data_IF_792106109222
#
_entry.id   IF_792106109222
#
_cell.length_a   1.000
_cell.length_b   1.000
_cell.length_c   1.000
_cell.angle_alpha   90.00
_cell.angle_beta   90.00
_cell.angle_gamma   90.00
#
_symmetry.space_group_name_H-M   'P 1'
#
loop_
_entity.id
_entity.type
_entity.pdbx_description
1 polymer ?
#
# COMPACT_ATOMS: atom_id res chain seq x y z
N UNK A 1 -11.04 8.84 7.89
CA UNK A 1 -9.35 8.96 8.59
C UNK A 1 -9.00 9.37 6.57
N UNK A 2 -8.08 10.47 6.26
CA UNK A 2 -7.42 10.32 5.75
C UNK A 2 -6.49 9.40 5.26
N UNK A 3 -6.70 9.69 3.12
CA UNK A 3 -5.69 8.58 2.39
C UNK A 3 -4.13 8.54 3.13
N UNK A 4 -3.56 9.78 3.56
CA UNK A 4 -2.00 9.20 3.66
C UNK A 4 -2.13 8.85 5.30
N UNK A 5 -3.03 8.84 6.58
CA UNK A 5 -2.70 8.43 7.53
C UNK A 5 -3.22 6.67 7.47
N UNK A 6 -4.09 6.46 6.74
CA UNK A 6 -4.34 5.17 6.40
C UNK A 6 -3.49 4.55 5.85
N UNK A 7 -2.33 4.97 4.43
CA UNK A 7 -1.41 4.00 3.86
C UNK A 7 -0.25 4.15 4.97
N UNK A 8 0.12 5.06 6.08
CA UNK A 8 0.98 5.10 7.03
C UNK A 8 0.23 3.58 7.80
N UNK A 9 -0.52 3.99 8.42
CA UNK A 9 -1.20 2.67 8.88
C UNK A 9 -0.80 1.14 8.41
N UNK A 10 -0.91 0.84 7.34
CA UNK A 10 -1.14 -0.14 6.42
C UNK A 10 0.44 -0.74 6.60
N UNK A 11 1.27 0.59 6.26
CA UNK A 11 3.07 -0.01 6.24
C UNK A 11 3.28 0.14 8.06
N UNK A 12 2.84 0.41 8.58
CA UNK A 12 2.80 0.06 10.32
C UNK A 12 2.55 -1.59 10.66
N UNK A 13 1.84 -2.10 9.75
CA UNK A 13 1.13 -3.23 10.23
C UNK A 13 2.55 -4.34 9.75
N UNK A 14 3.60 -3.82 9.01
CA UNK A 14 5.08 -5.09 9.10
C UNK A 14 5.48 -5.08 10.72
N UNK A 15 5.11 -4.24 11.36
CA UNK A 15 5.43 -4.22 12.88
C UNK A 15 4.55 -5.47 13.56
N UNK A 16 3.36 -5.02 13.61
CA UNK A 16 2.70 -5.64 14.37
C UNK A 16 2.06 -7.49 14.11
N UNK A 17 1.91 -7.10 12.29
CA UNK A 17 1.33 -8.38 11.82
C UNK A 17 2.50 -8.46 10.78
N UNK A 18 3.89 -9.29 10.54
CA UNK A 18 4.77 -9.36 9.22
C UNK A 18 5.05 -10.58 9.17
N UNK A 19 4.44 -11.66 9.23
CA UNK A 19 3.37 -12.68 8.73
C UNK A 19 2.11 -13.14 8.16
N UNK A 20 1.70 -11.79 8.72
CA UNK A 20 0.43 -12.22 7.94
C UNK A 20 0.49 -10.63 6.33
N UNK A 21 1.79 -9.77 6.52
CA UNK A 21 1.96 -9.07 5.43
C UNK A 21 3.03 -9.66 4.08
N UNK A 22 3.73 -11.29 4.75
CA UNK A 22 4.26 -12.19 4.19
C UNK A 22 3.72 -12.57 3.12
N UNK A 23 2.32 -13.49 4.16
CA UNK A 23 1.68 -14.43 3.37
C UNK A 23 1.04 -13.56 2.40
N UNK A 24 0.58 -12.39 2.56
CA UNK A 24 -0.43 -11.45 1.68
C UNK A 24 0.70 -11.56 0.05
N UNK A 25 1.77 -11.43 0.37
CA UNK A 25 2.65 -11.33 -0.60
C UNK A 25 3.02 -12.57 -1.53
N UNK A 26 3.37 -13.46 -0.70
CA UNK A 26 3.34 -15.37 -0.88
C UNK A 26 2.07 -15.06 -1.89
N UNK A 27 0.99 -15.19 -1.50
CA UNK A 27 -0.46 -15.41 -1.89
C UNK A 27 -0.28 -14.33 -3.39
N UNK A 28 -0.08 -13.02 -3.88
CA UNK A 28 0.73 -12.99 -4.81
C UNK A 28 1.19 -13.52 -5.72
N UNK A 29 2.31 -13.69 -5.41
CA UNK A 29 3.35 -14.98 -6.00
C UNK A 29 2.51 -16.33 -6.67
N UNK A 30 1.60 -16.78 -5.68
CA UNK A 30 1.03 -18.18 -6.02
C UNK A 30 -0.45 -17.54 -6.53
N UNK A 31 -1.06 -16.66 -6.97
CA UNK A 31 -1.30 -16.44 -7.71
C UNK A 31 -1.95 -17.08 -9.44
N UNK A 32 -2.58 -17.72 -9.55
CA UNK A 32 -2.97 -18.73 -10.77
C UNK A 32 -4.22 -18.36 -11.54
N UNK A 33 -5.03 -17.50 -10.98
CA UNK A 33 -6.09 -16.60 -11.31
C UNK A 33 -7.21 -16.89 -10.29
N UNK A 34 -8.35 -15.78 -10.96
CA UNK A 34 -9.66 -15.46 -9.92
C UNK A 34 -10.35 -17.04 -9.56
N UNK A 35 -10.50 -18.11 -10.04
CA UNK A 35 -11.20 -19.50 -9.44
C UNK A 35 -10.02 -20.09 -8.68
N UNK A 36 -9.10 -20.03 -8.45
CA UNK A 36 -7.73 -20.49 -7.31
C UNK A 36 -7.82 -19.97 -6.03
N UNK A 37 -8.81 -18.40 -5.86
CA UNK A 37 -8.54 -17.58 -5.05
C UNK A 37 -9.47 -17.45 -4.53
N UNK A 38 -9.73 -17.61 -3.10
CA UNK A 38 -11.14 -17.88 -2.38
C UNK A 38 -11.43 -16.66 -2.26
N UNK A 39 -10.65 -15.25 -1.97
CA UNK A 39 -9.83 -13.78 -1.13
C UNK A 39 -10.69 -12.97 -2.16
N UNK A 40 -10.80 -13.46 -3.34
CA UNK A 40 -10.88 -12.86 -4.33
C UNK A 40 -11.97 -11.45 -4.44
N UNK A 41 -13.37 -12.31 -4.10
CA UNK A 41 -14.50 -11.01 -4.21
C UNK A 41 -14.49 -10.38 -2.56
N UNK A 42 -14.00 -11.03 -1.64
CA UNK A 42 -14.14 -10.17 -0.38
C UNK A 42 -12.72 -8.99 -0.69
N UNK A 43 -11.99 -9.62 -0.90
CA UNK A 43 -11.02 -8.82 -1.54
C UNK A 43 -11.20 -7.29 -2.51
N UNK A 44 -12.12 -7.30 -3.74
CA UNK A 44 -12.58 -6.71 -4.38
C UNK A 44 -13.34 -5.48 -3.39
N UNK A 45 -14.58 -6.15 -2.66
CA UNK A 45 -15.27 -5.54 -2.19
C UNK A 45 -14.52 -4.18 -0.80
N UNK A 46 -13.35 -5.14 -0.32
CA UNK A 46 -12.50 -3.89 0.97
C UNK A 46 -11.97 -2.72 0.16
N UNK A 47 -11.24 -3.19 -1.46
CA UNK A 47 -10.49 -2.04 -1.93
C UNK A 47 -11.77 -1.32 -3.17
N UNK A 48 -13.05 -1.31 -3.25
CA UNK A 48 -14.15 -0.80 -3.45
C UNK A 48 -14.30 0.53 -3.08
N UNK A 49 -13.96 0.99 -1.90
CA UNK A 49 -14.14 1.99 -0.47
C UNK A 49 -13.05 3.02 -1.03
N UNK A 50 -11.95 2.04 -1.53
CA UNK A 50 -10.78 3.03 -1.78
C UNK A 50 -10.63 3.27 -3.04
N UNK A 51 -11.27 3.06 -4.24
CA UNK A 51 -11.08 3.04 -5.70
C UNK A 51 -12.41 4.01 -5.59
N UNK A 52 -13.94 4.33 -4.99
CA UNK A 52 -14.85 5.35 -5.11
C UNK A 52 -13.96 6.74 -4.72
N UNK A 53 -13.33 6.72 -3.17
CA UNK A 53 -12.42 7.97 -3.03
C UNK A 53 -11.64 8.33 -3.98
N UNK A 54 -11.15 7.59 -4.20
CA UNK A 54 -10.17 8.39 -5.82
C UNK A 54 -10.56 8.17 -6.65
N UNK A 55 -11.45 8.07 -7.37
CA UNK A 55 -12.20 8.33 -8.16
C UNK A 55 -13.27 9.69 -8.05
N UNK A 56 -13.66 9.72 -6.66
CA UNK A 56 -14.15 11.32 -6.68
C UNK A 56 -12.92 12.19 -6.56
N UNK A 57 -12.15 12.16 -6.23
CA UNK A 57 -10.76 12.78 -6.20
C UNK A 57 -10.49 13.07 -7.70
N UNK A 58 -10.41 12.56 -8.75
CA UNK A 58 -9.87 12.58 -10.05
C UNK A 58 -11.13 13.30 -10.66
N UNK A 59 -12.61 13.17 -10.32
CA UNK A 59 -13.92 14.35 -10.42
C UNK A 59 -13.71 15.60 -10.32
N UNK A 60 -13.08 15.78 -9.15
CA UNK A 60 -13.04 17.36 -8.27
C UNK A 60 -11.32 17.74 -8.96
N UNK A 61 -10.70 17.44 -10.00
CA UNK A 61 -9.66 17.97 -10.42
C UNK A 61 -8.51 17.71 -9.28
N UNK A 62 -8.26 16.88 -8.39
CA UNK A 62 -7.43 16.88 -6.98
C UNK A 62 -6.51 15.56 -7.74
N UNK A 63 -6.93 14.63 -8.16
CA UNK A 63 -6.06 13.78 -8.86
C UNK A 63 -5.61 14.10 -10.70
N UNK A 64 -4.66 14.04 -11.17
CA UNK A 64 -4.57 13.89 -12.77
C UNK A 64 -5.50 12.66 -12.98
N UNK A 65 -6.16 13.18 -14.69
CA UNK A 65 -6.93 12.20 -15.25
C UNK A 65 -6.11 11.39 -15.90
N UNK A 66 -5.04 11.66 -15.80
CA UNK A 66 -3.91 10.76 -16.20
C UNK A 66 -3.72 9.56 -15.69
N UNK A 67 -3.66 9.65 -14.27
CA UNK A 67 -3.64 8.87 -13.05
C UNK A 67 -4.53 7.76 -13.23
N UNK A 68 -4.80 6.45 -13.45
CA UNK A 68 -5.64 5.43 -13.66
C UNK A 68 -5.76 5.72 -11.54
N UNK A 69 -6.73 5.38 -11.15
CA UNK A 69 -7.28 5.05 -9.53
C UNK A 69 -7.05 3.27 -8.94
N UNK A 70 -7.31 2.56 -10.26
CA UNK A 70 -7.15 1.15 -9.68
C UNK A 70 -5.44 0.80 -9.75
N UNK A 71 -4.76 1.53 -10.56
CA UNK A 71 -3.01 1.54 -10.62
C UNK A 71 -2.68 1.98 -9.06
N UNK A 72 -3.28 3.47 -9.24
CA UNK A 72 -2.93 3.73 -8.02
C UNK A 72 -2.79 3.03 -7.13
N UNK A 73 -3.91 2.81 -6.27
CA UNK A 73 -4.12 1.76 -5.61
C UNK A 73 -3.35 0.47 -5.52
N UNK A 74 -2.74 -0.48 -6.22
CA UNK A 74 -1.78 -1.83 -6.69
C UNK A 74 -0.49 -1.01 -5.62
N UNK A 75 0.19 0.31 -7.21
CA UNK A 75 1.04 1.11 -6.55
C UNK A 75 1.33 1.26 -4.74
N UNK A 76 0.62 1.73 -4.37
CA UNK A 76 0.52 2.41 -2.95
C UNK A 76 0.46 0.85 -1.63
N UNK A 77 -0.43 -0.29 -2.10
CA UNK A 77 -0.64 -1.06 -1.46
C UNK A 77 1.14 -2.11 -1.22
N UNK A 78 1.60 -1.97 -2.78
CA UNK A 78 2.74 -2.54 -3.18
C UNK A 78 3.73 -1.73 -2.31
N UNK A 79 3.92 0.00 -2.43
CA UNK A 79 4.96 0.87 -1.40
C UNK A 79 4.66 0.38 -0.10
N UNK A 80 3.17 -0.20 0.73
CA UNK A 80 2.77 -0.43 2.38
C UNK A 80 4.25 -1.80 2.70
N UNK A 81 3.77 -2.38 1.63
CA UNK A 81 4.29 -3.66 1.97
C UNK A 81 5.88 -3.75 1.58
N UNK A 82 6.79 -3.03 1.22
CA UNK A 82 7.88 -2.92 0.56
C UNK A 82 8.62 -3.19 1.75
N UNK A 83 8.49 -2.79 3.00
CA UNK A 83 9.60 -3.63 4.02
C UNK A 83 9.94 -4.86 4.34
N UNK A 84 8.60 -5.76 3.79
CA UNK A 84 8.16 -6.93 3.84
C UNK A 84 8.21 -8.03 2.52
N UNK A 85 8.31 -7.47 1.51
CA UNK A 85 8.41 -7.82 0.42
C UNK A 85 9.88 -7.82 -0.25
N UNK A 86 10.45 -6.45 0.01
CA UNK A 86 11.83 -6.24 -0.42
C UNK A 86 12.91 -5.86 0.65
N UNK A 87 13.07 -7.35 1.71
CA UNK A 87 14.13 -6.69 2.39
C UNK A 87 15.81 -6.87 2.17
N UNK A 88 15.65 -7.28 1.28
CA UNK A 88 17.17 -7.25 0.29
C UNK A 88 17.16 -6.05 -0.43
N UNK A 89 16.60 -5.47 -1.20
CA UNK A 89 16.90 -4.64 -1.26
C UNK A 89 16.71 -3.15 -0.63
N UNK A 90 15.93 -3.23 0.65
CA UNK A 90 16.14 -2.24 1.60
C UNK A 90 17.60 -2.64 2.17
N UNK A 91 17.92 -3.69 2.76
CA UNK A 91 19.45 -3.91 3.54
C UNK A 91 20.67 -2.94 2.42
N UNK A 92 20.28 -3.42 0.86
CA UNK A 92 21.92 -3.22 0.05
C UNK A 92 21.78 -1.77 -0.07
N UNK A 93 20.24 -1.30 -0.33
CA UNK A 93 20.25 0.35 -0.61
C UNK A 93 20.42 1.82 0.20
N UNK A 94 19.68 1.21 1.54
CA UNK A 94 19.87 1.72 2.84
C UNK A 94 20.88 1.58 4.49
N UNK A 95 21.51 0.30 3.63
CA UNK A 95 22.36 -0.38 4.78
C UNK A 95 21.73 -0.54 6.55
N UNK A 96 20.51 -0.64 6.57
CA UNK A 96 19.67 -1.09 7.62
C UNK A 96 19.00 -1.98 7.99
N UNK A 97 18.67 -3.10 9.38
CA UNK A 97 17.87 -3.98 9.17
C UNK A 97 16.47 -3.77 8.59
N UNK A 98 15.96 -4.08 7.57
CA UNK A 98 15.11 -3.84 6.98
C UNK A 98 13.46 -3.69 8.11
N UNK A 99 13.86 -4.62 8.96
CA UNK A 99 12.51 -4.82 10.62
C UNK A 99 13.27 -3.96 11.58
N UNK A 100 14.22 -3.19 11.76
CA UNK A 100 14.57 -2.16 12.87
C UNK A 100 13.08 -1.02 12.57
N UNK A 101 12.11 -1.36 13.90
CA UNK A 101 11.04 -0.48 14.33
C UNK A 101 11.17 1.05 13.74
N UNK A 102 11.79 1.52 13.92
CA UNK A 102 12.76 3.24 13.61
C UNK A 102 12.84 3.21 12.10
N UNK A 103 13.33 2.40 11.49
CA UNK A 103 12.99 2.36 9.97
C UNK A 103 11.83 2.41 9.21
N UNK A 104 11.44 0.96 9.60
CA UNK A 104 9.88 0.64 9.41
C UNK A 104 8.75 2.41 9.98
N UNK A 105 8.89 2.39 10.87
CA UNK A 105 7.89 4.06 11.21
C UNK A 105 9.20 4.80 10.40
N UNK A 106 9.93 5.31 9.84
CA UNK A 106 10.37 6.33 9.07
C UNK A 106 9.87 6.12 7.35
N UNK A 107 9.99 5.16 7.15
CA UNK A 107 9.18 4.59 5.72
C UNK A 107 7.94 4.70 5.43
N UNK A 108 6.94 4.37 6.85
CA UNK A 108 5.51 4.58 6.76
C UNK A 108 5.15 6.15 6.65
N UNK A 109 6.31 6.99 7.28
CA UNK A 109 5.87 8.08 7.03
C UNK A 109 6.09 9.04 5.94
N UNK A 110 7.28 8.36 5.25
CA UNK A 110 7.85 8.96 3.65
C UNK A 110 6.23 8.57 2.92
N UNK A 111 6.15 7.27 3.06
CA UNK A 111 4.78 6.52 1.90
C UNK A 111 3.52 7.70 2.31
N UNK A 112 3.24 8.17 3.53
CA UNK A 112 2.16 9.14 4.06
C UNK A 112 2.22 10.73 3.42
N UNK A 113 3.95 10.33 3.32
CA UNK A 113 4.28 12.06 2.78
C UNK A 113 4.18 11.98 1.36
N UNK A 114 4.29 11.02 0.32
CA UNK A 114 4.15 11.21 -0.98
C UNK A 114 2.88 11.06 -1.37
N UNK A 115 2.05 10.17 -0.93
CA UNK A 115 0.85 9.97 -0.63
C UNK A 115 -0.03 11.12 -0.61
N UNK A 116 0.47 12.62 -0.08
CA UNK A 116 -0.28 13.71 0.39
C UNK A 116 0.20 14.30 -0.93
N UNK A 117 1.18 14.57 -1.41
CA UNK A 117 2.44 15.10 -2.61
C UNK A 117 1.71 14.78 -4.08
N UNK A 118 0.30 13.26 -3.95
CA UNK A 118 -0.03 12.96 -4.92
C UNK A 118 -1.61 13.91 -5.02
N UNK A 119 -2.41 14.67 -3.95
CA UNK A 119 -3.39 14.65 -3.32
C UNK A 119 -4.08 14.51 -2.96
N UNK A 120 -3.76 13.17 -2.38
CA UNK A 120 -4.16 12.17 -1.46
C UNK A 120 -4.67 12.89 -0.17
N UNK A 121 -4.12 14.15 0.32
CA UNK A 121 -4.25 14.65 1.97
C UNK A 121 -5.55 15.33 2.30
N UNK A 122 -6.57 15.85 1.25
CA UNK A 122 -7.83 15.98 1.58
C UNK A 122 -8.66 15.12 2.46
N UNK A 123 -9.15 15.59 3.71
CA UNK A 123 -10.49 14.70 3.68
C UNK A 123 -11.50 14.34 2.22
#
# INVERSE_FOLDING_TARGET
MPIPEQIRWYALEALNNPDGVRLLAWGGLEYSGPKDDPDHAPRADRLNGFFERLHARQERGELPAEVDPACLTVMLMAATMATTSLPHVIAGACGVDPRDPEFVRHYADQVAIVAGLLGLGSP
#
